data_IF_682394436003
#
_entry.id   IF_682394436003
#
_cell.length_a   1.000
_cell.length_b   1.000
_cell.length_c   1.000
_cell.angle_alpha   90.00
_cell.angle_beta   90.00
_cell.angle_gamma   90.00
#
_symmetry.space_group_name_H-M   'P 1'
#
loop_
_entity.id
_entity.type
_entity.pdbx_description
1 polymer ?
#
# COMPACT_ATOMS: atom_id res chain seq x y z
N UNK A 1 7.43 -7.43 20.55
CA UNK A 1 8.05 -8.15 19.49
C UNK A 1 8.58 -9.37 19.89
N UNK A 2 9.07 -9.69 21.22
CA UNK A 2 8.91 -10.97 21.03
C UNK A 2 8.12 -12.09 20.90
N UNK A 3 6.48 -11.65 20.89
CA UNK A 3 5.52 -12.94 20.47
C UNK A 3 5.81 -13.19 18.46
N UNK A 4 6.01 -12.10 18.39
CA UNK A 4 6.41 -12.37 16.64
C UNK A 4 7.53 -13.34 16.41
N UNK A 5 8.50 -12.97 17.46
CA UNK A 5 10.06 -13.56 17.60
C UNK A 5 9.74 -15.33 17.99
N UNK A 6 8.93 -15.52 18.48
CA UNK A 6 8.59 -16.50 19.32
C UNK A 6 7.41 -17.15 18.10
N UNK A 7 6.82 -16.87 17.21
CA UNK A 7 6.13 -17.45 15.95
C UNK A 7 6.99 -17.32 15.06
N UNK A 8 8.25 -17.09 14.50
CA UNK A 8 9.21 -17.33 13.83
C UNK A 8 9.34 -16.05 12.92
N UNK A 9 8.60 -15.38 12.91
CA UNK A 9 8.36 -14.51 11.77
C UNK A 9 9.54 -13.26 11.44
N UNK A 10 10.46 -13.31 12.36
CA UNK A 10 11.93 -12.24 12.41
C UNK A 10 12.70 -13.38 12.29
N UNK A 11 12.93 -14.42 12.25
CA UNK A 11 14.73 -15.32 11.36
C UNK A 11 14.07 -16.39 10.66
N UNK A 12 12.59 -15.94 9.34
CA UNK A 12 12.25 -16.87 8.71
C UNK A 12 13.15 -17.15 7.50
N UNK A 13 14.33 -18.19 7.18
CA UNK A 13 14.88 -18.37 5.95
C UNK A 13 14.30 -18.46 5.11
N UNK A 14 13.09 -18.26 4.36
CA UNK A 14 12.25 -18.31 3.16
C UNK A 14 10.99 -17.31 3.11
N UNK A 15 11.00 -17.40 2.04
CA UNK A 15 10.14 -16.36 1.15
C UNK A 15 8.39 -16.47 2.29
N UNK A 16 7.47 -15.51 2.28
CA UNK A 16 5.88 -15.54 2.46
C UNK A 16 5.34 -16.97 1.23
N UNK A 17 4.52 -17.09 1.43
CA UNK A 17 3.59 -18.42 0.84
C UNK A 17 2.70 -17.54 0.27
N UNK A 18 2.34 -16.22 0.65
CA UNK A 18 1.24 -14.94 -0.01
C UNK A 18 1.26 -14.28 0.59
N UNK A 19 0.59 -13.26 -0.09
CA UNK A 19 0.68 -11.59 0.92
C UNK A 19 -0.29 -11.84 2.10
N UNK A 20 -1.55 -13.16 1.70
CA UNK A 20 -2.21 -13.17 3.23
C UNK A 20 -1.10 -14.04 4.44
N UNK A 21 -0.89 -14.61 3.63
CA UNK A 21 0.44 -15.23 4.84
C UNK A 21 0.97 -14.33 5.61
N UNK A 22 0.78 -12.93 4.99
CA UNK A 22 1.89 -11.70 5.88
C UNK A 22 1.06 -10.90 6.95
N UNK A 23 -0.56 -10.90 6.57
CA UNK A 23 -1.91 -10.81 7.81
C UNK A 23 -1.53 -11.34 8.70
N UNK A 24 -1.15 -12.76 8.84
CA UNK A 24 -0.80 -13.54 10.51
C UNK A 24 0.19 -12.65 11.31
N UNK A 25 1.16 -12.01 10.15
CA UNK A 25 1.75 -10.56 11.58
C UNK A 25 0.66 -9.46 12.52
N UNK A 26 -0.77 -9.69 12.08
CA UNK A 26 -1.40 -8.70 12.66
C UNK A 26 -1.80 -9.13 13.47
N UNK A 27 -1.70 -10.41 14.34
CA UNK A 27 -2.12 -11.03 15.69
C UNK A 27 -0.31 -10.44 16.94
N UNK A 28 0.50 -9.81 16.05
CA UNK A 28 1.64 -9.50 16.91
C UNK A 28 1.74 -7.76 16.97
N UNK A 29 0.94 -7.43 15.73
CA UNK A 29 1.26 -5.83 15.18
C UNK A 29 -0.40 -5.04 15.36
N UNK A 30 -1.22 -5.84 16.40
CA UNK A 30 -2.72 -5.37 16.24
C UNK A 30 -2.71 -3.95 16.52
N UNK A 31 -3.62 -2.90 15.60
CA UNK A 31 -3.56 -1.61 15.95
C UNK A 31 -5.36 -1.38 15.37
N UNK A 32 -6.29 -0.36 15.63
CA UNK A 32 -7.01 -0.01 14.63
C UNK A 32 -6.37 0.32 13.48
N UNK A 33 -5.16 1.32 13.29
CA UNK A 33 -5.18 1.47 12.09
C UNK A 33 -4.15 -0.11 10.55
N UNK A 34 -3.74 -1.13 11.51
CA UNK A 34 -3.01 -2.08 11.13
C UNK A 34 -4.28 -3.40 10.64
N UNK A 35 -5.32 -3.32 11.50
CA UNK A 35 -6.70 -3.58 11.08
C UNK A 35 -7.54 -2.96 9.87
N UNK A 36 -7.74 -1.39 9.97
CA UNK A 36 -7.88 -0.99 8.75
C UNK A 36 -6.85 -1.54 7.29
N UNK A 37 -5.86 -1.44 7.25
CA UNK A 37 -5.08 -1.19 6.28
C UNK A 37 -5.28 -2.99 5.85
N UNK A 38 -5.26 -3.83 6.78
CA UNK A 38 -5.20 -6.05 6.24
C UNK A 38 -6.88 -5.87 5.54
N UNK A 39 -7.54 -4.93 6.01
CA UNK A 39 -8.69 -4.70 5.02
C UNK A 39 -8.86 -3.93 3.65
N UNK A 40 -8.14 -3.04 3.64
CA UNK A 40 -7.89 -1.54 2.50
C UNK A 40 -7.36 -2.25 1.83
N UNK A 41 -6.24 -2.35 2.26
CA UNK A 41 -4.80 -2.40 1.22
C UNK A 41 -4.73 -2.98 -0.07
N UNK A 42 -5.95 -3.19 -0.76
CA UNK A 42 -5.61 -3.35 -2.46
C UNK A 42 -6.89 -2.31 -2.82
N UNK A 43 -7.34 -1.69 -2.04
CA UNK A 43 -8.51 -0.39 -2.24
C UNK A 43 -7.24 0.85 -2.90
N UNK A 44 -7.71 1.68 -4.21
CA UNK A 44 -6.95 2.04 -5.19
C UNK A 44 -6.77 3.45 -4.29
N UNK A 45 -7.86 3.99 -3.32
CA UNK A 45 -8.54 4.99 -2.75
C UNK A 45 -7.99 4.81 -1.76
N UNK A 46 -7.60 4.12 -1.03
CA UNK A 46 -6.84 3.62 0.19
C UNK A 46 -5.29 3.97 0.04
N UNK A 47 -4.59 3.25 -1.48
CA UNK A 47 -3.37 3.35 -1.90
C UNK A 47 -3.25 5.05 -1.98
N UNK A 48 -4.13 6.06 -2.82
CA UNK A 48 -3.93 6.74 -2.69
C UNK A 48 -3.82 8.06 -1.53
N UNK A 49 -4.89 7.55 -0.82
CA UNK A 49 -5.11 8.49 0.91
C UNK A 49 -3.44 8.57 1.32
N UNK A 50 -2.88 7.24 1.67
CA UNK A 50 -1.65 7.44 1.91
C UNK A 50 -0.42 8.38 1.54
N UNK A 51 -0.63 8.66 0.43
CA UNK A 51 0.10 10.04 -0.13
C UNK A 51 -0.10 10.98 0.71
N UNK A 52 -1.10 11.42 1.65
CA UNK A 52 -1.96 12.30 2.02
C UNK A 52 -1.87 12.38 3.65
N UNK A 53 -2.24 11.11 4.20
CA UNK A 53 -2.34 10.73 5.24
C UNK A 53 -1.29 9.69 5.82
N UNK A 54 -0.81 8.62 5.39
CA UNK A 54 -0.19 7.42 5.22
C UNK A 54 1.22 8.07 6.52
N UNK A 55 2.24 7.34 6.28
CA UNK A 55 3.36 7.11 6.45
C UNK A 55 4.26 8.51 6.21
N UNK A 56 4.42 8.85 4.99
CA UNK A 56 5.11 9.87 4.39
C UNK A 56 4.32 10.58 3.31
N UNK A 57 3.58 11.80 3.85
CA UNK A 57 2.53 12.63 2.92
C UNK A 57 3.39 13.66 3.07
N UNK A 58 4.61 13.39 2.70
CA UNK A 58 5.42 15.26 1.97
C UNK A 58 5.88 14.50 0.40
N UNK A 59 5.53 13.65 -0.48
CA UNK A 59 6.30 13.42 -1.59
C UNK A 59 4.82 13.82 -2.43
N UNK A 60 3.45 13.93 -2.43
CA UNK A 60 2.74 14.35 -3.76
C UNK A 60 2.35 15.62 -3.63
N UNK A 61 2.65 15.82 -5.24
CA UNK A 61 2.79 17.25 -5.51
C UNK A 61 1.84 17.57 -6.66
N UNK A 62 1.25 18.39 -6.77
CA UNK A 62 0.77 18.86 -7.98
C UNK A 62 1.22 18.63 -9.40
N UNK A 63 1.05 18.05 -10.50
CA UNK A 63 1.55 17.95 -11.69
C UNK A 63 1.09 18.26 -12.85
N UNK A 64 1.24 19.75 -13.25
CA UNK A 64 0.89 20.44 -14.30
C UNK A 64 1.56 20.04 -15.33
N UNK A 65 2.17 19.36 -15.95
CA UNK A 65 2.85 18.55 -17.02
C UNK A 65 3.53 17.43 -16.78
N UNK A 66 3.23 16.54 -17.07
CA UNK A 66 4.00 15.34 -17.18
C UNK A 66 5.56 15.18 -17.58
N UNK A 67 6.18 14.80 -16.49
CA UNK A 67 7.64 14.49 -17.13
C UNK A 67 7.84 13.97 -18.69
N UNK A 68 8.81 14.27 -18.99
CA UNK A 68 9.70 13.83 -20.74
C UNK A 68 9.72 11.94 -20.48
N UNK A 69 9.85 11.66 -19.71
CA UNK A 69 10.54 10.52 -19.51
C UNK A 69 9.35 9.94 -18.81
N UNK A 70 8.27 10.49 -18.66
CA UNK A 70 6.92 9.26 -18.05
C UNK A 70 5.45 9.21 -19.04
N UNK A 71 5.65 9.13 -20.44
CA UNK A 71 4.93 8.78 -21.46
C UNK A 71 3.52 8.28 -21.26
N UNK A 72 2.57 8.89 -20.08
CA UNK A 72 1.20 8.52 -19.64
C UNK A 72 0.36 9.18 -20.91
N UNK A 73 -0.41 8.58 -21.57
CA UNK A 73 -1.46 8.80 -22.80
C UNK A 73 -2.58 9.19 -22.38
N UNK A 74 -3.58 9.90 -22.87
CA UNK A 74 -4.89 9.98 -23.02
C UNK A 74 -5.73 8.79 -22.82
N UNK A 75 -5.52 7.99 -23.56
CA UNK A 75 -5.75 6.35 -23.82
C UNK A 75 -5.88 5.44 -22.66
N UNK A 76 -4.82 5.85 -22.00
CA UNK A 76 -4.27 5.24 -20.67
C UNK A 76 -5.34 5.12 -19.85
N UNK A 77 -5.55 6.48 -19.64
CA UNK A 77 -6.29 7.16 -18.30
C UNK A 77 -7.98 7.54 -18.83
N UNK A 78 -8.79 6.93 -19.77
CA UNK A 78 -9.75 7.67 -20.35
C UNK A 78 -10.59 6.85 -18.94
N UNK A 79 -10.62 5.88 -19.17
CA UNK A 79 -11.56 4.87 -18.35
C UNK A 79 -11.12 5.39 -16.83
N UNK A 80 -10.57 6.24 -16.04
CA UNK A 80 -10.27 6.63 -15.12
C UNK A 80 -10.76 7.85 -14.80
N UNK A 81 -10.68 8.45 -15.96
CA UNK A 81 -11.15 9.80 -15.91
C UNK A 81 -12.81 10.46 -16.02
N UNK A 82 -13.50 9.13 -16.99
CA UNK A 82 -14.86 9.27 -17.24
C UNK A 82 -14.75 9.88 -18.41
N UNK A 83 -15.99 10.19 -19.51
CA UNK A 83 -16.44 10.63 -20.73
C UNK A 83 -16.13 12.23 -20.72
N UNK A 84 -15.14 12.39 -21.64
CA UNK A 84 -14.68 14.09 -21.92
C UNK A 84 -16.17 14.48 -22.61
#
# INVERSE_FOLDING_TARGET
NLEAKLRGFLDRPSSWESLEAITRLYCCFHTPATEYVVQHWQDDAFFGAQYLSGVNPVLLRRCSRLPPNFPVTPAMVAPSLGPH
#
